data_IF_578506988702
#
_entry.id   IF_578506988702
#
_cell.length_a   1.000
_cell.length_b   1.000
_cell.length_c   1.000
_cell.angle_alpha   90.00
_cell.angle_beta   90.00
_cell.angle_gamma   90.00
#
_symmetry.space_group_name_H-M   'P 1'
#
loop_
_entity.id
_entity.type
_entity.pdbx_description
1 polymer ?
#
# COMPACT_ATOMS: atom_id res chain seq x y z
N UNK A 1 15.40 8.68 6.53
CA UNK A 1 15.14 8.50 4.53
C UNK A 1 13.57 8.43 5.06
N UNK A 2 13.25 9.35 4.32
CA UNK A 2 11.59 8.93 4.26
C UNK A 2 11.04 8.49 3.24
N UNK A 3 10.16 7.75 3.66
CA UNK A 3 9.61 6.43 2.31
C UNK A 3 8.37 7.38 1.43
N UNK A 4 8.47 7.44 0.53
CA UNK A 4 7.04 8.26 -0.03
C UNK A 4 6.71 7.03 -1.03
N UNK A 5 4.61 7.41 -1.57
CA UNK A 5 4.14 6.97 -2.66
C UNK A 5 4.82 7.20 -4.51
N UNK A 6 5.29 6.18 -4.95
CA UNK A 6 6.15 6.57 -5.58
C UNK A 6 4.78 6.35 -7.33
N UNK A 7 3.87 5.19 -6.88
CA UNK A 7 3.19 5.11 -7.76
C UNK A 7 2.35 4.25 -7.04
N UNK A 8 0.96 4.51 -7.71
CA UNK A 8 -0.55 4.17 -7.11
C UNK A 8 -1.43 3.35 -8.72
N UNK A 9 -2.03 2.58 -8.03
CA UNK A 9 -2.82 1.14 -8.81
C UNK A 9 -3.72 0.27 -8.35
N UNK A 10 -4.72 0.74 -9.75
CA UNK A 10 -5.94 -0.25 -9.41
C UNK A 10 -6.22 -1.79 -10.18
N UNK A 11 -6.36 -2.68 -10.06
CA UNK A 11 -6.83 -3.41 -10.53
C UNK A 11 -8.07 -4.53 -11.18
N UNK A 12 -9.05 -3.21 -11.44
CA UNK A 12 -10.62 -4.05 -11.15
C UNK A 12 -10.72 -5.53 -11.46
N UNK A 13 -10.10 -5.56 -12.85
CA UNK A 13 -10.47 -7.03 -13.55
C UNK A 13 -9.19 -7.82 -13.24
N UNK A 14 -9.45 -9.08 -13.22
CA UNK A 14 -8.18 -10.73 -12.92
C UNK A 14 -8.08 -10.31 -14.17
N UNK A 15 -6.70 -10.22 -14.53
CA UNK A 15 -5.65 -10.50 -15.37
C UNK A 15 -5.19 -9.42 -16.46
N UNK A 16 -6.27 -8.66 -16.51
CA UNK A 16 -6.04 -6.96 -17.09
C UNK A 16 -4.56 -6.27 -16.46
N UNK A 17 -4.62 -4.98 -17.36
CA UNK A 17 -3.19 -4.29 -16.61
C UNK A 17 -3.96 -3.38 -15.43
N UNK A 18 -3.21 -2.95 -14.84
CA UNK A 18 -3.22 -2.08 -13.32
C UNK A 18 -3.50 -0.65 -14.05
N UNK A 19 -4.47 0.38 -13.73
CA UNK A 19 -4.78 1.34 -13.81
C UNK A 19 -3.86 2.24 -13.07
N UNK A 20 -3.16 3.22 -13.37
CA UNK A 20 -2.27 4.48 -12.78
C UNK A 20 -3.22 5.69 -12.55
N UNK A 21 -2.80 5.89 -10.88
CA UNK A 21 -3.58 7.02 -10.60
C UNK A 21 -2.44 8.00 -9.78
N UNK A 22 -2.52 9.65 -10.02
CA UNK A 22 -2.07 10.23 -9.30
C UNK A 22 -2.58 10.44 -7.85
N UNK A 23 -3.96 10.34 -7.63
CA UNK A 23 -4.57 10.21 -6.44
C UNK A 23 -6.03 9.29 -5.94
N UNK A 24 -5.96 8.14 -5.13
CA UNK A 24 -6.67 7.47 -4.79
C UNK A 24 -7.86 7.62 -3.35
N UNK A 25 -9.13 7.40 -3.52
CA UNK A 25 -10.25 7.11 -2.52
C UNK A 25 -9.45 5.59 -1.75
N UNK A 26 -9.69 5.56 -0.50
CA UNK A 26 -9.49 4.36 -0.04
C UNK A 26 -10.96 3.89 1.14
N UNK A 27 -11.25 2.82 0.89
CA UNK A 27 -12.39 2.48 2.03
C UNK A 27 -11.78 1.63 2.91
N UNK A 28 -12.75 0.75 3.92
CA UNK A 28 -12.37 -0.20 4.48
C UNK A 28 -12.16 -1.35 3.95
N UNK A 29 -12.84 -1.47 2.65
CA UNK A 29 -12.21 -2.42 1.66
C UNK A 29 -11.41 -2.72 1.01
N UNK A 30 -10.88 -1.31 1.01
CA UNK A 30 -9.72 -1.45 -0.50
C UNK A 30 -9.74 0.29 -0.91
N UNK A 31 -9.45 0.58 -2.08
CA UNK A 31 -9.08 1.56 -2.98
C UNK A 31 -10.19 1.35 -3.86
N UNK A 32 -10.54 2.49 -3.69
CA UNK A 32 -12.06 2.75 -5.04
C UNK A 32 -12.01 1.85 -6.18
N UNK A 33 -12.94 0.96 -6.90
CA UNK A 33 -12.59 1.13 -7.83
C UNK A 33 -11.43 -0.47 -8.54
N UNK A 34 -10.86 -0.73 -7.07
CA UNK A 34 -10.12 -1.87 -7.11
C UNK A 34 -10.82 -3.31 -6.73
N UNK A 35 -10.04 -4.34 -7.22
CA UNK A 35 -10.44 -5.38 -6.65
C UNK A 35 -10.01 -6.16 -5.65
N UNK A 36 -9.73 -6.21 -4.43
CA UNK A 36 -9.25 -7.00 -3.66
C UNK A 36 -8.98 -8.55 -3.77
N UNK A 37 -8.10 -8.75 -3.26
CA UNK A 37 -7.53 -10.28 -3.50
C UNK A 37 -7.61 -10.70 -2.27
N UNK A 38 -6.62 -10.38 -1.43
CA UNK A 38 -6.05 -11.17 0.03
C UNK A 38 -6.25 -10.23 0.95
N UNK A 39 -5.88 -8.85 0.50
CA UNK A 39 -5.99 -7.66 1.41
C UNK A 39 -6.61 -6.63 0.69
N UNK A 40 -6.98 -5.54 1.49
CA UNK A 40 -8.09 -4.58 0.97
C UNK A 40 -6.65 -3.63 0.28
N UNK A 41 -5.49 -3.33 0.69
CA UNK A 41 -4.15 -2.78 0.45
C UNK A 41 -2.75 -3.29 -0.22
N UNK A 42 -2.18 -3.68 -0.99
CA UNK A 42 -1.21 -4.33 -1.19
C UNK A 42 0.07 -3.08 -1.63
N UNK A 43 1.19 -3.45 -0.40
CA UNK A 43 2.42 -2.33 -0.29
C UNK A 43 3.69 -3.12 -1.01
N UNK A 44 4.48 -2.66 -2.27
CA UNK A 44 5.97 -2.77 -2.73
C UNK A 44 6.77 -2.08 -2.29
N UNK A 45 7.89 -2.02 -2.78
CA UNK A 45 8.72 -1.05 -3.08
C UNK A 45 8.93 -0.94 -4.17
N UNK A 46 9.96 0.43 -5.18
CA UNK A 46 9.80 -0.03 -6.43
C UNK A 46 10.83 -0.88 -7.49
N UNK A 47 11.37 -1.79 -6.08
CA UNK A 47 12.38 -2.97 -7.24
C UNK A 47 11.46 -3.90 -7.19
N UNK A 48 9.94 -4.26 -7.07
CA UNK A 48 9.11 -5.30 -7.30
C UNK A 48 7.87 -4.75 -8.60
N UNK A 49 8.29 -4.52 -9.84
CA UNK A 49 7.36 -3.75 -10.79
C UNK A 49 6.76 -5.03 -11.43
N UNK A 50 7.50 -6.36 -11.33
CA UNK A 50 5.95 -7.31 -11.73
C UNK A 50 4.58 -7.78 -10.69
N UNK A 51 5.02 -7.39 -9.44
CA UNK A 51 3.69 -7.57 -8.74
C UNK A 51 2.36 -6.42 -8.79
N UNK A 52 1.70 -7.34 -8.76
CA UNK A 52 0.20 -6.13 -9.03
C UNK A 52 -0.65 -5.67 -7.41
N UNK A 53 0.69 -4.25 -7.44
CA UNK A 53 0.38 -3.94 -5.71
C UNK A 53 -0.42 -2.17 -5.81
N UNK A 54 -0.39 -2.05 -5.30
CA UNK A 54 -1.96 -0.78 -5.27
C UNK A 54 -1.02 0.47 -4.79
N UNK A 55 0.14 -0.29 -3.69
CA UNK A 55 1.02 1.31 -3.42
C UNK A 55 2.54 0.71 -3.92
N UNK A 56 3.10 1.53 -4.79
CA UNK A 56 4.77 1.20 -4.94
C UNK A 56 5.56 2.44 -4.06
N UNK A 57 6.13 2.46 -3.17
CA UNK A 57 6.92 3.11 -2.43
C UNK A 57 8.56 3.49 -2.79
N UNK A 58 8.95 4.30 -2.66
CA UNK A 58 10.06 5.13 -3.40
C UNK A 58 11.57 4.28 -2.99
N UNK A 59 11.46 3.03 -1.98
CA UNK A 59 12.66 2.94 -1.66
C UNK A 59 12.29 0.86 -1.90
N UNK A 60 12.92 0.32 -1.50
CA UNK A 60 13.41 -1.15 -2.23
C UNK A 60 12.46 -2.16 -1.49
N UNK A 61 12.00 -2.94 -1.69
CA UNK A 61 10.71 -3.75 -0.95
C UNK A 61 11.37 -3.91 0.14
N UNK A 62 12.29 -5.04 0.85
CA UNK A 62 12.94 -5.15 1.88
C UNK A 62 13.22 -4.14 2.46
N UNK A 63 12.72 -2.74 2.22
CA UNK A 63 12.73 -1.68 3.74
C UNK A 63 11.57 -1.55 3.63
N UNK A 64 10.53 -1.53 2.52
CA UNK A 64 8.98 -1.78 2.94
C UNK A 64 8.53 -2.88 3.72
N UNK A 65 9.11 -4.07 3.88
CA UNK A 65 8.67 -5.21 4.93
C UNK A 65 9.40 -5.23 5.85
N UNK A 66 10.29 -4.12 6.58
CA UNK A 66 10.31 -3.81 7.68
C UNK A 66 9.12 -3.05 8.43
N UNK A 67 8.25 -2.50 7.31
CA UNK A 67 7.10 -1.94 8.11
C UNK A 67 5.80 -3.21 8.83
N UNK A 68 6.68 -4.39 8.64
CA UNK A 68 5.55 -5.35 8.99
C UNK A 68 4.90 -5.47 10.35
N UNK A 69 3.81 -5.51 10.82
CA UNK A 69 3.22 -5.85 12.20
C UNK A 69 2.90 -3.40 12.59
N UNK A 70 3.22 -3.16 11.93
CA UNK A 70 2.87 -1.68 12.07
C UNK A 70 1.56 -1.28 11.77
N UNK A 71 1.54 0.13 12.46
CA UNK A 71 0.53 0.92 11.95
C UNK A 71 1.30 2.18 11.35
N UNK A 72 0.85 2.74 9.68
CA UNK A 72 1.40 3.15 9.14
C UNK A 72 0.42 4.02 8.91
N UNK A 73 0.43 5.76 8.18
CA UNK A 73 -0.28 6.70 7.86
C UNK A 73 0.31 7.18 6.74
N UNK A 74 -0.08 7.22 5.48
CA UNK A 74 -0.17 7.88 4.53
C UNK A 74 -0.94 8.55 4.16
N UNK A 75 -0.76 9.33 3.85
CA UNK A 75 -1.68 10.70 3.47
C UNK A 75 -2.91 11.18 4.76
N UNK A 76 -3.92 10.96 4.06
CA UNK A 76 -5.00 10.65 4.35
C UNK A 76 -5.43 9.16 5.41
N UNK A 77 -4.54 8.27 4.88
CA UNK A 77 -5.36 7.03 4.96
C UNK A 77 -4.75 6.49 6.54
N UNK A 78 -5.10 5.70 7.40
CA UNK A 78 -4.38 4.62 8.51
C UNK A 78 -4.29 3.00 8.04
N UNK A 79 -3.14 2.36 7.43
CA UNK A 79 -3.25 1.10 7.08
C UNK A 79 -2.48 0.16 8.28
N UNK A 80 -2.96 -0.93 8.35
CA UNK A 80 -2.48 -1.37 9.40
C UNK A 80 -1.75 -2.40 8.45
N UNK A 81 -0.17 -2.79 8.75
CA UNK A 81 0.55 -3.59 7.31
C UNK A 81 1.42 -4.89 8.26
N UNK A 82 0.99 -5.71 7.55
CA UNK A 82 1.53 -7.24 7.86
C UNK A 82 2.26 -7.85 6.36
N UNK A 83 3.64 -8.86 7.20
CA UNK A 83 3.92 -9.94 6.25
C UNK A 83 2.80 -10.33 5.44
N UNK A 84 3.04 -10.44 3.99
CA UNK A 84 2.66 -11.51 3.11
C UNK A 84 2.92 -12.81 3.18
N UNK A 85 3.76 -13.30 4.05
CA UNK A 85 4.49 -14.38 4.21
C UNK A 85 5.69 -15.16 2.79
N UNK A 86 5.33 -16.18 2.38
CA UNK A 86 5.84 -16.65 1.14
C UNK A 86 5.23 -16.33 0.01
N UNK A 87 3.70 -15.88 0.12
CA UNK A 87 2.71 -15.39 -0.88
C UNK A 87 3.31 -14.37 -2.37
N UNK A 88 3.57 -13.66 -1.79
CA UNK A 88 4.41 -12.23 -2.55
C UNK A 88 5.18 -10.99 -2.35
N UNK A 89 6.47 -10.47 -3.01
CA UNK A 89 7.12 -9.44 -2.40
C UNK A 89 6.18 -8.54 -1.73
N UNK A 90 6.45 -7.67 -0.47
CA UNK A 90 5.87 -6.46 0.17
C UNK A 90 5.24 -6.73 0.92
N UNK A 91 3.94 -6.27 1.36
CA UNK A 91 3.04 -6.22 2.90
C UNK A 91 1.62 -6.08 2.30
N UNK A 92 1.02 -7.30 2.86
CA UNK A 92 -0.82 -6.48 3.24
C UNK A 92 -0.99 -5.79 3.74
N UNK A 93 -2.10 -4.67 3.35
CA UNK A 93 -2.39 -4.06 4.41
C UNK A 93 -4.21 -3.98 4.63
N UNK A 94 -4.62 -3.96 6.21
CA UNK A 94 -5.91 -3.70 6.50
C UNK A 94 -6.08 -2.09 6.60
N UNK A 95 -7.29 -1.20 6.09
CA UNK A 95 -7.66 -0.13 6.55
C UNK A 95 -8.04 -0.18 7.72
N UNK A 96 -7.51 1.00 8.68
CA UNK A 96 -7.74 1.30 9.70
C UNK A 96 -8.43 2.55 9.61
N UNK A 97 -8.21 3.53 9.24
CA UNK A 97 -8.89 4.84 8.84
C UNK A 97 -8.82 4.70 7.08
N UNK A 98 -10.03 5.12 7.44
CA UNK A 98 -10.50 5.28 5.14
C UNK A 98 -9.89 6.98 5.17
N UNK A 99 -9.33 7.20 3.69
CA UNK A 99 -9.38 8.62 3.49
C UNK A 99 -8.66 8.52 2.33
N UNK A 100 -7.90 9.39 1.38
CA UNK A 100 -7.40 10.03 0.23
C UNK A 100 -5.86 9.71 0.43
N UNK A 101 -5.32 9.15 -0.75
CA UNK A 101 -3.61 8.84 -0.55
C UNK A 101 -3.40 9.62 -1.89
N UNK A 102 -1.99 10.02 -2.47
CA UNK A 102 -2.00 10.46 -3.37
C UNK A 102 -0.18 10.23 -3.40
N UNK A 103 0.08 10.28 -4.73
CA UNK A 103 1.88 10.37 -5.10
C UNK A 103 2.22 11.10 -4.74
N UNK A 104 3.48 10.83 -4.14
CA UNK A 104 4.27 11.79 -3.37
C UNK A 104 3.96 11.67 -1.66
N UNK A 105 3.02 11.28 -1.19
CA UNK A 105 2.63 10.80 -0.25
C UNK A 105 3.92 10.32 0.83
N UNK A 106 4.01 10.93 2.27
CA UNK A 106 4.82 10.80 3.50
C UNK A 106 4.32 9.25 3.68
N UNK A 107 5.33 8.49 3.83
CA UNK A 107 4.93 7.32 5.16
C UNK A 107 5.08 7.53 6.51
N UNK A 108 4.24 7.59 7.21
CA UNK A 108 4.87 7.81 8.52
C UNK A 108 4.28 6.66 9.55
N UNK A 109 5.32 5.95 10.23
CA UNK A 109 5.06 5.35 11.29
C UNK A 109 4.38 5.72 12.41
N UNK A 110 3.07 4.97 12.95
CA UNK A 110 2.28 5.60 14.39
C UNK A 110 2.89 4.30 15.41
N UNK A 111 3.38 5.47 16.16
CA UNK A 111 3.82 5.16 17.00
C UNK A 111 3.18 5.04 18.49
N UNK A 112 2.70 4.18 18.97
CA UNK A 112 1.34 3.80 20.03
C UNK A 112 2.56 4.49 21.51
N UNK A 113 1.76 5.67 21.56
CA UNK A 113 2.06 5.91 23.27
C UNK A 113 1.67 4.80 23.78
N UNK A 114 2.67 4.06 24.84
CA UNK A 114 2.70 2.88 25.80
C UNK A 114 2.55 3.82 27.55
#
# INVERSE_FOLDING_TARGET
MTMTVQALHTFPERGQDGREHERAEVTAEGLVGDRPKRAAVSVVGHDAPATRANLVLDVPTAQVESLAGRLVRVGGVLLAVEATGNACPGLYAAVGEPGTLAVGDAVEVVEEEA
#
